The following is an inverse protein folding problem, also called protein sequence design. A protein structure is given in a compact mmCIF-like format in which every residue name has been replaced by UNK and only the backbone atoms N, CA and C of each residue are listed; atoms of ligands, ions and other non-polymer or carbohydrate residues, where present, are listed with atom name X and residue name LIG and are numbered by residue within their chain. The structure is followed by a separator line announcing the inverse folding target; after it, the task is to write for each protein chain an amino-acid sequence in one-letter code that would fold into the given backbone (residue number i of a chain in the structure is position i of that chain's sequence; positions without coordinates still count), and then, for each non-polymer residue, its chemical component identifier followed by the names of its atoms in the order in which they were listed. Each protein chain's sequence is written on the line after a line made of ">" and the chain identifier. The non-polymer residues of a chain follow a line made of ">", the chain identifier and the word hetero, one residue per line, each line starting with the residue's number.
data_IF_691934689077
#
_entry.id   IF_691934689077
#
_cell.length_a   1.000
_cell.length_b   1.000
_cell.length_c   1.000
_cell.angle_alpha   90.00
_cell.angle_beta   90.00
_cell.angle_gamma   90.00
#
_symmetry.space_group_name_H-M   'P 1'
#
loop_
_entity.id
_entity.type
_entity.pdbx_description
1 polymer ?
#
# COMPACT_ATOMS: atom_id res chain seq x y z
N UNK A 1 26.65 -12.87 -2.05
CA UNK A 1 25.48 -13.39 -1.17
C UNK A 1 24.82 -14.09 -2.52
N UNK A 2 24.87 -14.78 -2.86
CA UNK A 2 24.11 -15.68 -3.77
C UNK A 2 22.59 -15.94 -3.55
N UNK A 3 21.65 -14.73 -4.56
CA UNK A 3 20.31 -14.45 -4.18
C UNK A 3 19.67 -16.07 -4.94
N UNK A 4 19.27 -16.68 -3.60
CA UNK A 4 18.45 -18.09 -3.77
C UNK A 4 17.33 -17.33 -5.09
N UNK A 5 17.02 -18.28 -6.37
CA UNK A 5 16.21 -17.90 -7.24
C UNK A 5 14.56 -17.67 -6.63
N UNK A 6 14.40 -16.62 -6.52
CA UNK A 6 13.17 -16.35 -5.68
C UNK A 6 11.79 -16.22 -6.54
N UNK A 7 11.16 -17.53 -5.62
CA UNK A 7 9.92 -18.01 -6.62
C UNK A 7 8.62 -16.63 -7.23
N UNK A 8 8.95 -16.15 -8.12
CA UNK A 8 8.36 -15.44 -9.02
C UNK A 8 6.61 -15.77 -9.12
N UNK A 9 5.77 -14.56 -9.24
CA UNK A 9 4.36 -15.01 -9.20
C UNK A 9 4.03 -14.18 -10.59
N UNK A 10 3.04 -15.20 -11.38
CA UNK A 10 2.48 -15.04 -12.79
C UNK A 10 1.33 -14.10 -12.08
N UNK A 11 0.98 -13.07 -13.32
CA UNK A 11 -1.11 -12.80 -13.34
C UNK A 11 -0.90 -12.32 -14.77
N UNK A 12 -1.88 -13.34 -15.19
CA UNK A 12 -1.83 -12.87 -16.83
C UNK A 12 -0.26 -13.27 -17.58
N UNK A 13 0.09 -12.01 -17.88
CA UNK A 13 1.45 -11.28 -18.80
C UNK A 13 2.16 -11.07 -17.66
N UNK A 14 1.90 -10.34 -16.55
CA UNK A 14 2.81 -9.87 -16.07
C UNK A 14 3.49 -10.74 -14.87
N UNK A 15 4.76 -10.66 -14.76
CA UNK A 15 5.45 -10.96 -13.52
C UNK A 15 6.46 -10.33 -12.98
N UNK A 16 6.38 -10.76 -11.39
CA UNK A 16 7.21 -10.05 -10.30
C UNK A 16 7.85 -11.08 -9.44
N UNK A 17 8.28 -10.80 -8.45
CA UNK A 17 8.92 -11.40 -7.16
C UNK A 17 8.02 -11.58 -6.60
N UNK A 18 8.01 -13.09 -5.82
CA UNK A 18 6.78 -13.13 -5.10
C UNK A 18 6.80 -12.82 -3.69
N UNK A 19 8.00 -11.78 -3.07
CA UNK A 19 7.99 -10.70 -2.17
C UNK A 19 7.03 -9.80 -1.93
N UNK A 20 7.35 -9.42 -3.38
CA UNK A 20 6.15 -8.10 -3.38
C UNK A 20 4.76 -7.82 -3.20
N UNK A 21 4.36 -9.31 -2.87
CA UNK A 21 3.21 -9.28 -2.42
C UNK A 21 3.10 -8.73 -1.16
N UNK A 22 4.08 -8.57 0.09
CA UNK A 22 3.91 -8.65 1.56
C UNK A 22 4.08 -6.98 1.63
N UNK A 23 4.54 -6.24 0.48
CA UNK A 23 4.13 -5.14 0.53
C UNK A 23 2.79 -4.10 0.44
N UNK A 24 1.69 -5.09 0.47
CA UNK A 24 0.73 -4.48 0.42
C UNK A 24 -0.61 -5.01 0.79
N UNK A 25 -0.44 -6.90 1.55
CA UNK A 25 -1.54 -7.49 1.87
C UNK A 25 -1.30 -7.29 3.32
N UNK A 26 -2.44 -7.65 4.07
CA UNK A 26 -2.92 -7.09 5.32
C UNK A 26 -1.99 -8.86 5.91
N UNK A 27 -2.34 -9.13 5.04
CA UNK A 27 -1.55 -10.70 5.53
C UNK A 27 -0.78 -10.96 4.54
N UNK A 28 0.60 -10.43 5.49
CA UNK A 28 1.85 -11.12 5.07
C UNK A 28 2.23 -12.32 5.04
N UNK A 29 3.45 -12.90 4.10
CA UNK A 29 3.19 -15.00 4.24
C UNK A 29 4.35 -15.12 5.37
N UNK A 30 4.63 -14.03 6.79
CA UNK A 30 5.75 -14.33 7.80
C UNK A 30 6.72 -15.02 7.55
N UNK A 31 7.21 -14.94 6.22
CA UNK A 31 8.51 -16.02 6.58
C UNK A 31 10.10 -15.57 6.66
N UNK A 32 10.65 -15.76 7.59
CA UNK A 32 11.87 -15.52 7.58
C UNK A 32 13.08 -15.20 6.38
N UNK A 33 12.60 -16.07 5.38
CA UNK A 33 13.45 -15.98 4.11
C UNK A 33 12.47 -14.95 3.38
N UNK A 34 11.66 -13.84 3.48
CA UNK A 34 10.70 -13.18 2.78
C UNK A 34 11.80 -11.70 3.20
N UNK A 35 12.31 -11.04 1.58
CA UNK A 35 12.76 -9.56 2.07
C UNK A 35 11.90 -8.54 2.98
N UNK A 36 10.62 -8.53 2.72
CA UNK A 36 9.92 -7.89 4.22
C UNK A 36 9.57 -8.45 4.96
N UNK A 37 9.32 -9.44 5.15
CA UNK A 37 9.06 -10.26 6.62
C UNK A 37 9.63 -10.41 7.52
N UNK A 38 10.71 -11.22 6.95
CA UNK A 38 12.38 -11.66 7.70
C UNK A 38 12.75 -9.83 7.82
N UNK A 39 12.84 -9.18 7.26
CA UNK A 39 13.38 -7.77 7.88
C UNK A 39 12.35 -7.19 9.12
N UNK A 40 10.81 -7.31 8.87
CA UNK A 40 10.05 -7.03 9.97
C UNK A 40 10.22 -7.34 11.06
N UNK A 41 10.28 -8.89 10.84
CA UNK A 41 10.86 -9.75 12.17
C UNK A 41 12.13 -9.53 13.46
N UNK A 42 12.89 -9.33 11.88
CA UNK A 42 14.72 -9.11 12.73
C UNK A 42 14.39 -7.34 13.68
N UNK A 43 13.63 -6.48 12.95
CA UNK A 43 13.18 -5.52 13.53
C UNK A 43 12.87 -5.15 14.72
N UNK A 44 12.06 -6.00 15.03
CA UNK A 44 10.91 -6.49 16.34
C UNK A 44 11.94 -7.34 16.88
N UNK A 45 12.29 -8.31 16.80
CA UNK A 45 13.40 -8.98 18.09
C UNK A 45 14.38 -8.25 18.36
N UNK A 46 15.00 -6.56 17.43
CA UNK A 46 16.03 -6.16 18.01
C UNK A 46 15.23 -5.19 18.71
N UNK A 47 14.23 -4.66 18.89
CA UNK A 47 13.53 -4.20 19.71
C UNK A 47 13.27 -4.59 21.11
N UNK A 48 12.31 -6.36 21.37
CA UNK A 48 12.11 -6.73 22.27
C UNK A 48 13.69 -6.69 22.88
N UNK A 49 14.74 -6.94 22.44
CA UNK A 49 16.44 -7.57 22.74
C UNK A 49 16.80 -6.26 23.55
N UNK A 50 16.59 -4.63 23.43
CA UNK A 50 16.32 -3.76 24.04
C UNK A 50 15.70 -3.38 24.97
N UNK A 51 14.56 -4.08 24.95
CA UNK A 51 13.48 -3.88 26.39
C UNK A 51 12.08 -3.00 25.45
N UNK A 52 12.39 -2.77 24.29
CA UNK A 52 11.57 -2.08 23.82
C UNK A 52 10.14 -2.54 23.10
N UNK A 53 9.08 -1.83 23.69
CA UNK A 53 7.65 -2.53 23.09
C UNK A 53 7.69 -1.74 21.55
N UNK A 54 7.76 -3.02 20.64
CA UNK A 54 7.60 -2.23 18.98
C UNK A 54 6.59 -2.26 18.75
N UNK A 55 5.38 -2.40 19.65
CA UNK A 55 4.08 -2.25 19.18
C UNK A 55 3.75 -0.20 19.73
N UNK A 56 4.83 0.67 20.64
CA UNK A 56 5.09 1.38 20.85
C UNK A 56 5.50 2.28 19.68
N UNK A 57 4.22 3.53 19.09
CA UNK A 57 4.35 4.33 18.31
C UNK A 57 6.11 5.32 18.26
N UNK A 58 6.75 5.24 19.41
CA UNK A 58 7.45 6.03 19.58
C UNK A 58 9.11 5.36 18.67
N UNK A 59 8.88 3.89 19.17
CA UNK A 59 9.78 3.25 18.70
C UNK A 59 9.84 2.80 17.04
N UNK A 60 8.91 2.51 16.67
CA UNK A 60 8.31 2.79 15.44
C UNK A 60 8.83 3.83 14.56
N UNK A 61 8.62 4.84 14.56
CA UNK A 61 8.70 6.62 14.61
C UNK A 61 10.39 6.41 14.47
N UNK A 62 10.96 5.99 15.27
CA UNK A 62 13.03 5.65 15.30
C UNK A 62 12.94 5.06 14.51
N UNK A 63 12.65 3.89 14.58
CA UNK A 63 13.29 3.22 13.02
C UNK A 63 12.95 3.07 11.91
N UNK A 64 11.92 4.16 11.48
CA UNK A 64 11.78 4.44 10.36
C UNK A 64 12.76 5.90 10.22
N UNK A 65 13.05 6.58 10.81
CA UNK A 65 14.45 7.52 10.55
C UNK A 65 15.43 6.53 10.44
N UNK A 66 15.81 5.59 11.15
CA UNK A 66 17.12 5.02 10.93
C UNK A 66 17.07 4.24 9.33
N UNK A 67 15.79 3.57 8.46
CA UNK A 67 15.69 3.61 7.23
C UNK A 67 15.39 4.07 6.83
N UNK A 68 15.25 5.65 6.59
CA UNK A 68 14.94 6.73 6.05
C UNK A 68 16.61 6.77 6.15
N UNK A 69 17.64 6.64 6.68
CA UNK A 69 19.11 7.12 7.04
C UNK A 69 19.94 6.19 5.99
N UNK A 70 19.50 4.93 6.03
CA UNK A 70 20.30 3.73 5.52
C UNK A 70 20.01 3.91 3.58
N UNK A 71 18.84 4.28 3.70
CA UNK A 71 18.29 4.67 2.37
C UNK A 71 18.91 5.77 1.62
N UNK A 72 18.80 6.70 2.86
CA UNK A 72 19.60 7.84 2.02
C UNK A 72 20.89 7.66 1.72
N UNK A 73 21.75 6.76 2.56
CA UNK A 73 23.54 6.46 2.61
C UNK A 73 23.23 5.65 1.19
N UNK A 74 22.13 4.88 1.11
CA UNK A 74 22.55 4.19 -0.35
C UNK A 74 22.19 4.86 -1.73
N UNK A 75 21.27 5.79 -1.67
CA UNK A 75 21.06 6.45 -2.87
C UNK A 75 22.44 7.62 -2.79
N UNK A 76 22.58 8.18 -1.50
CA UNK A 76 24.39 8.73 -1.86
C UNK A 76 25.04 7.67 -2.60
N UNK A 77 25.68 6.58 -2.14
CA UNK A 77 26.50 6.24 -3.39
C UNK A 77 26.70 5.26 -4.44
N UNK A 78 25.46 4.90 -4.45
CA UNK A 78 24.69 4.71 -5.99
C UNK A 78 25.08 5.71 -7.14
N UNK A 79 24.60 7.39 -6.47
CA UNK A 79 24.98 8.15 -7.54
C UNK A 79 26.24 8.77 -7.25
N UNK A 80 27.16 8.76 -6.47
CA UNK A 80 28.33 8.82 -6.77
C UNK A 80 29.37 7.47 -7.20
N UNK A 81 29.11 6.45 -7.56
CA UNK A 81 29.02 5.52 -8.35
C UNK A 81 28.63 5.82 -9.96
N UNK A 82 27.72 6.53 -9.93
CA UNK A 82 27.30 7.00 -11.40
C UNK A 82 27.51 8.45 -11.69
N UNK A 83 28.59 8.87 -10.94
CA UNK A 83 28.34 10.41 -11.28
C UNK A 83 27.39 11.21 -11.39
N UNK A 84 26.45 11.41 -10.73
CA UNK A 84 25.18 11.60 -9.98
C UNK A 84 25.12 12.83 -9.34
N UNK A 85 25.19 14.30 -9.51
CA UNK A 85 25.01 15.52 -8.73
C UNK A 85 23.62 14.82 -8.15
N UNK A 86 23.60 14.79 -6.66
CA UNK A 86 21.65 14.96 -5.72
C UNK A 86 21.93 15.98 -4.76
N UNK A 87 23.02 17.02 -5.43
CA UNK A 87 22.63 18.41 -4.24
C UNK A 87 21.90 19.18 -5.17
N UNK A 88 21.75 19.04 -6.39
CA UNK A 88 20.22 19.99 -7.09
C UNK A 88 19.01 19.29 -6.59
N UNK A 89 18.73 18.87 -5.89
CA UNK A 89 17.36 18.70 -5.51
C UNK A 89 15.88 19.22 -6.17
N UNK A 90 16.46 20.49 -6.08
CA UNK A 90 15.52 21.75 -6.32
C UNK A 90 15.47 21.79 -7.83
N UNK A 91 15.70 20.97 -8.56
CA UNK A 91 15.60 21.44 -9.94
C UNK A 91 14.87 20.00 -10.28
N UNK A 92 14.64 18.90 -9.62
CA UNK A 92 13.94 17.64 -9.66
C UNK A 92 12.46 18.14 -9.94
N UNK A 93 11.76 17.53 -10.95
CA UNK A 93 10.20 17.66 -11.42
C UNK A 93 9.17 16.67 -10.47
N UNK A 94 8.57 17.22 -9.71
CA UNK A 94 7.76 15.95 -8.84
C UNK A 94 6.74 16.06 -9.41
N UNK A 95 5.98 14.95 -9.27
CA UNK A 95 4.43 14.67 -9.66
C UNK A 95 4.21 15.75 -9.19
N UNK A 96 2.76 16.43 -9.72
CA UNK A 96 1.22 17.28 -8.40
C UNK A 96 0.94 16.23 -7.48
N UNK A 97 1.13 16.85 -6.20
CA UNK A 97 0.28 16.71 -5.00
C UNK A 97 -1.15 15.87 -5.09
N UNK A 98 -1.44 14.80 -4.73
CA UNK A 98 -2.76 14.02 -4.66
C UNK A 98 -4.20 15.00 -4.87
N UNK A 99 -4.45 15.56 -4.02
CA UNK A 99 -4.82 16.43 -4.02
C UNK A 99 -4.97 17.19 -5.63
N UNK A 100 -4.19 17.55 -6.08
CA UNK A 100 -4.77 17.77 -7.59
C UNK A 100 -5.19 16.99 -8.71
N UNK A 101 -5.54 15.85 -8.18
CA UNK A 101 -6.10 14.82 -8.42
C UNK A 101 -7.76 14.76 -8.45
N UNK A 102 -8.67 14.80 -9.09
CA UNK A 102 -9.60 14.65 -8.90
C UNK A 102 -10.18 13.08 -8.23
N UNK A 103 -9.85 12.27 -9.15
CA UNK A 103 -10.10 10.97 -8.58
C UNK A 103 -9.44 10.44 -7.44
N UNK A 104 -8.29 10.80 -7.04
CA UNK A 104 -7.52 10.57 -5.44
C UNK A 104 -8.46 11.35 -4.67
N UNK A 105 -9.29 12.74 -4.35
CA UNK A 105 -10.10 12.97 -4.00
C UNK A 105 -11.07 12.05 -3.83
N UNK A 106 -12.06 11.89 -4.77
CA UNK A 106 -12.82 10.77 -5.01
C UNK A 106 -12.77 9.68 -3.80
N UNK A 107 -11.63 8.42 -4.29
CA UNK A 107 -10.92 7.62 -3.52
C UNK A 107 -10.68 7.84 -2.04
N UNK A 108 -10.66 9.39 -1.67
CA UNK A 108 -10.18 9.36 -0.27
C UNK A 108 -11.36 9.56 0.58
N UNK A 109 -12.52 10.36 -0.09
CA UNK A 109 -14.02 10.31 0.28
C UNK A 109 -14.71 9.33 0.44
N UNK A 110 -14.59 8.39 -0.43
CA UNK A 110 -15.12 6.57 -0.34
C UNK A 110 -14.51 6.19 0.91
N UNK A 111 -12.76 6.15 0.69
CA UNK A 111 -12.36 5.99 2.12
C UNK A 111 -12.91 6.31 3.32
N UNK A 112 -13.17 8.03 3.25
CA UNK A 112 -13.54 8.05 4.93
C UNK A 112 -15.19 8.01 4.86
N UNK A 113 -15.75 7.27 3.89
CA UNK A 113 -17.18 7.03 4.05
C UNK A 113 -17.21 5.24 5.10
N UNK A 114 -15.77 4.76 4.18
CA UNK A 114 -15.55 3.38 4.79
C UNK A 114 -15.71 3.19 6.13
N UNK A 115 -14.41 4.50 6.79
CA UNK A 115 -14.31 4.95 8.05
C UNK A 115 -15.43 5.37 9.46
N UNK A 116 -16.24 6.19 8.63
CA UNK A 116 -18.01 6.67 8.88
C UNK A 116 -18.72 5.67 9.22
N UNK A 117 -18.19 4.26 8.99
CA UNK A 117 -19.23 2.89 9.44
C UNK A 117 -18.92 2.57 11.12
N UNK A 118 -17.90 3.16 11.57
CA UNK A 118 -17.59 2.56 13.12
C UNK A 118 -17.32 3.96 13.66
N UNK A 119 -17.28 5.40 13.12
CA UNK A 119 -16.92 6.48 13.78
C UNK A 119 -17.93 7.02 14.73
N UNK A 120 -17.20 7.61 16.03
CA UNK A 120 -18.33 8.24 17.34
C UNK A 120 -19.48 6.66 17.77
N UNK A 121 -19.17 5.21 17.44
CA UNK A 121 -19.86 4.42 18.14
C UNK A 121 -18.36 3.53 18.92
N UNK A 122 -19.45 2.48 20.00
CA UNK A 122 -18.70 1.64 19.98
C UNK A 122 -19.19 0.15 19.45
N UNK A 123 -17.91 -0.20 18.40
CA UNK A 123 -17.37 -1.23 17.78
C UNK A 123 -18.19 -2.40 17.69
N UNK A 124 -18.76 -2.42 16.78
CA UNK A 124 -19.96 -3.23 16.58
C UNK A 124 -19.51 -4.96 16.20
N UNK A 125 -20.09 -5.76 16.39
CA UNK A 125 -19.16 -7.25 16.38
C UNK A 125 -18.72 -7.38 15.42
N UNK A 126 -19.12 -7.17 14.10
CA UNK A 126 -18.49 -7.41 12.86
C UNK A 126 -17.62 -6.48 12.30
N UNK A 127 -16.91 -5.89 13.11
CA UNK A 127 -15.88 -5.28 13.20
C UNK A 127 -14.55 -5.60 13.60
N UNK A 128 -14.96 -6.73 14.17
CA UNK A 128 -13.71 -7.69 14.65
C UNK A 128 -13.64 -8.70 13.93
N UNK A 129 -13.83 -9.01 12.68
CA UNK A 129 -14.05 -9.49 11.74
C UNK A 129 -13.09 -9.54 10.62
N UNK A 130 -12.34 -10.73 9.86
CA UNK A 130 -11.29 -10.73 8.86
C UNK A 130 -11.83 -9.66 7.79
N UNK A 131 -12.88 -9.86 7.40
CA UNK A 131 -13.67 -8.79 6.28
C UNK A 131 -13.28 -8.19 6.61
N UNK A 132 -13.82 -6.87 7.78
CA UNK A 132 -13.48 -5.95 8.41
C UNK A 132 -12.11 -5.06 8.62
N UNK A 133 -10.97 -6.16 8.71
CA UNK A 133 -9.83 -5.75 9.03
C UNK A 133 -9.49 -5.53 7.39
N UNK A 134 -9.36 -6.67 6.46
CA UNK A 134 -9.33 -6.64 5.04
C UNK A 134 -10.07 -5.39 4.51
N UNK A 135 -11.25 -4.71 4.58
CA UNK A 135 -11.60 -3.78 4.14
C UNK A 135 -11.48 -2.20 4.72
N UNK A 136 -10.83 -2.32 5.98
CA UNK A 136 -10.46 -0.90 6.65
C UNK A 136 -8.89 -0.78 6.12
N UNK A 137 -7.60 -2.39 5.64
CA UNK A 137 -6.61 -2.11 5.52
C UNK A 137 -6.63 -1.80 3.76
N UNK A 138 -7.18 -2.00 3.17
CA UNK A 138 -7.17 -1.96 1.53
C UNK A 138 -8.08 -0.46 1.38
N UNK A 139 -8.85 -0.33 2.02
CA UNK A 139 -9.46 0.92 1.83
C UNK A 139 -8.45 2.26 1.45
N UNK A 140 -7.71 2.43 2.77
CA UNK A 140 -6.21 2.84 2.80
C UNK A 140 -5.26 2.56 1.56
N UNK A 141 -4.85 1.42 1.04
CA UNK A 141 -3.98 0.48 0.20
C UNK A 141 -4.39 1.34 -1.27
N UNK A 142 -6.30 1.39 -1.46
CA UNK A 142 -6.47 2.14 -2.63
C UNK A 142 -5.63 3.57 -2.66
N UNK A 143 -6.37 4.14 -1.41
CA UNK A 143 -5.63 5.89 -1.48
C UNK A 143 -4.11 5.84 -2.04
N UNK A 144 -3.27 5.53 -1.22
CA UNK A 144 -2.00 5.18 -1.85
C UNK A 144 -1.44 4.75 -2.82
N UNK A 145 -2.11 4.01 -3.24
CA UNK A 145 -1.73 3.04 -5.20
C UNK A 145 -2.16 3.94 -6.09
N UNK A 146 -3.57 4.48 -5.90
CA UNK A 146 -4.52 5.54 -6.77
C UNK A 146 -3.46 6.74 -7.07
N UNK A 147 -2.69 7.20 -6.11
CA UNK A 147 -1.98 8.25 -6.58
C UNK A 147 -0.65 7.60 -6.97
N UNK A 148 0.04 6.49 -5.88
CA UNK A 148 0.87 6.32 -6.99
C UNK A 148 0.64 5.49 -8.17
N UNK A 149 -0.51 5.42 -8.93
CA UNK A 149 -0.79 5.25 -10.14
C UNK A 149 -0.50 6.23 -11.11
N UNK A 150 -0.84 7.23 -10.75
CA UNK A 150 -0.90 8.83 -11.23
C UNK A 150 0.96 9.19 -11.13
N UNK A 151 1.70 8.59 -10.54
CA UNK A 151 2.90 9.17 -10.11
C UNK A 151 3.37 8.30 -10.93
N UNK A 152 3.23 7.32 -11.36
CA UNK A 152 4.12 6.31 -12.43
C UNK A 152 3.60 6.76 -13.69
N UNK A 153 2.45 6.83 -14.38
CA UNK A 153 1.75 7.92 -15.61
C UNK A 153 2.66 8.91 -15.76
N UNK A 154 2.51 10.03 -14.40
CA UNK A 154 3.39 11.37 -14.79
C UNK A 154 4.78 10.82 -15.05
N UNK A 155 5.97 9.87 -14.58
CA UNK A 155 6.77 9.29 -15.13
C UNK A 155 7.19 8.73 -15.71
N UNK A 156 6.25 8.07 -16.85
CA UNK A 156 6.34 7.41 -17.99
C UNK A 156 6.15 8.33 -18.99
N UNK A 157 5.06 9.65 -18.81
CA UNK A 157 4.83 10.50 -20.23
C UNK A 157 6.13 11.63 -19.92
N UNK A 158 7.11 11.08 -19.37
CA UNK A 158 8.24 12.46 -18.81
C UNK A 158 9.51 11.16 -19.34
N UNK A 159 9.33 10.45 -19.84
CA UNK A 159 10.27 9.37 -20.29
C UNK A 159 10.91 8.39 -19.43
N UNK A 160 10.60 8.08 -18.15
CA UNK A 160 10.74 7.60 -17.06
C UNK A 160 10.45 5.99 -17.45
N UNK A 161 11.77 5.07 -17.83
CA UNK A 161 11.46 3.66 -18.55
C UNK A 161 11.48 3.01 -17.37
N UNK A 162 11.75 3.01 -15.79
CA UNK A 162 11.18 2.39 -14.71
C UNK A 162 9.83 2.48 -14.69
N UNK A 163 8.78 3.56 -14.88
CA UNK A 163 7.70 3.77 -14.67
C UNK A 163 7.28 2.44 -14.95
N UNK A 164 7.33 1.49 -16.07
CA UNK A 164 6.36 0.58 -16.79
C UNK A 164 6.05 -0.32 -16.11
N UNK A 165 6.97 -1.11 -15.04
CA UNK A 165 6.87 -2.06 -14.48
C UNK A 165 5.89 -1.78 -13.05
N UNK A 166 6.73 -0.65 -12.46
CA UNK A 166 5.59 0.05 -11.13
C UNK A 166 4.46 0.26 -11.57
N UNK A 167 3.88 0.65 -13.28
CA UNK A 167 2.73 1.19 -13.07
C UNK A 167 1.92 0.11 -13.40
N UNK A 168 2.41 -1.38 -13.94
CA UNK A 168 1.64 -2.52 -14.00
C UNK A 168 1.73 -3.33 -12.79
N UNK A 169 2.50 -3.50 -12.00
CA UNK A 169 2.53 -3.56 -10.64
C UNK A 169 1.52 -2.62 -9.57
N UNK A 170 1.67 -1.82 -10.03
CA UNK A 170 0.52 -0.77 -8.87
C UNK A 170 -0.95 -1.12 -9.63
N UNK A 171 -1.06 -1.27 -11.04
CA UNK A 171 -2.48 -1.77 -11.14
C UNK A 171 -2.80 -3.12 -11.29
N UNK A 172 -1.67 -3.98 -10.86
CA UNK A 172 -2.51 -5.29 -10.38
C UNK A 172 -2.99 -4.92 -8.99
N UNK A 173 -1.94 -4.67 -7.77
CA UNK A 173 -2.16 -4.43 -6.54
C UNK A 173 -3.49 -3.81 -6.75
N UNK A 174 -4.10 -2.78 -7.20
CA UNK A 174 -5.03 -2.19 -7.17
C UNK A 174 -6.27 -2.89 -7.75
N UNK A 175 -6.14 -3.55 -8.72
CA UNK A 175 -7.22 -4.88 -8.76
C UNK A 175 -7.36 -5.40 -8.25
N UNK A 176 -6.82 -6.31 -7.43
CA UNK A 176 -6.94 -6.86 -6.28
C UNK A 176 -7.31 -6.48 -5.13
N UNK A 177 -7.09 -5.28 -4.74
CA UNK A 177 -7.49 -4.92 -3.34
C UNK A 177 -8.75 -4.64 -3.89
N UNK A 178 -9.34 -4.42 -5.17
CA UNK A 178 -11.07 -3.80 -5.03
C UNK A 178 -11.31 -5.27 -4.90
N UNK A 179 -11.09 -6.47 -5.65
CA UNK A 179 -11.51 -7.47 -5.82
C UNK A 179 -11.85 -7.91 -4.32
N UNK A 180 -10.43 -8.03 -3.18
CA UNK A 180 -10.58 -8.50 -1.79
C UNK A 180 -12.03 -7.30 -1.08
N UNK A 181 -11.85 -6.43 -1.67
CA UNK A 181 -12.89 -5.20 -0.42
C UNK A 181 -13.99 -5.62 -1.12
N UNK A 182 -14.47 -6.20 -2.16
CA UNK A 182 -15.87 -6.40 -3.15
C UNK A 182 -16.29 -7.74 -2.26
N UNK A 183 -15.28 -8.63 -1.79
CA UNK A 183 -15.78 -9.88 -1.20
C UNK A 183 -16.33 -9.37 0.01
N UNK A 184 -14.76 -9.03 0.67
CA UNK A 184 -15.07 -8.28 2.42
C UNK A 184 -16.19 -7.88 2.46
N UNK A 185 -17.00 -6.77 1.65
CA UNK A 185 -18.22 -6.31 1.94
C UNK A 185 -19.03 -7.28 1.63
N UNK A 186 -19.06 -7.98 1.05
CA UNK A 186 -20.11 -9.19 0.45
C UNK A 186 -20.21 -9.95 1.82
N UNK A 187 -19.17 -10.46 2.37
CA UNK A 187 -19.08 -10.97 3.90
C UNK A 187 -19.93 -10.27 4.94
N UNK A 188 -19.43 -8.66 4.81
CA UNK A 188 -20.36 -7.87 5.98
C UNK A 188 -21.96 -7.88 5.85
N UNK A 189 -22.14 -7.58 4.59
CA UNK A 189 -23.62 -7.66 4.67
C UNK A 189 -24.93 -7.97 5.51
N UNK A 190 -24.46 -9.51 5.51
CA UNK A 190 -25.25 -10.09 6.49
C UNK A 190 -25.23 -10.11 7.69
N UNK A 191 -24.00 -9.71 8.25
CA UNK A 191 -24.33 -9.66 9.64
C UNK A 191 -24.19 -7.60 10.23
N UNK A 192 -23.95 -7.13 9.63
CA UNK A 192 -23.64 -5.76 9.27
C UNK A 192 -25.13 -5.49 9.89
N UNK A 193 -26.24 -5.39 10.54
CA UNK A 193 -27.10 -5.16 10.04
C UNK A 193 -27.46 -3.93 10.50
N UNK A 194 -26.96 -3.23 10.94
CA UNK A 194 -27.56 -1.35 11.59
C UNK A 194 -27.00 -0.73 10.58
N UNK A 195 -25.82 -0.48 10.05
CA UNK A 195 -25.06 -0.02 9.22
C UNK A 195 -25.23 -0.61 7.50
N UNK A 196 -26.13 -1.62 7.65
CA UNK A 196 -26.18 -2.45 6.04
C UNK A 196 -26.74 -1.53 4.78
N UNK A 197 -27.18 -0.40 4.62
CA UNK A 197 -27.49 0.75 3.84
C UNK A 197 -26.18 1.35 3.27
N UNK A 198 -25.63 1.45 4.30
CA UNK A 198 -24.43 2.15 4.42
C UNK A 198 -23.03 1.61 3.61
N UNK A 199 -23.26 -0.04 4.46
CA UNK A 199 -21.67 -0.36 3.42
C UNK A 199 -22.51 -1.26 1.95
N UNK A 200 -24.31 -1.14 1.65
CA UNK A 200 -24.23 -1.12 0.50
C UNK A 200 -23.70 -0.05 -0.65
N UNK A 201 -24.01 0.99 0.01
CA UNK A 201 -23.68 2.28 -0.66
C UNK A 201 -22.07 1.91 -1.07
N UNK A 202 -21.03 2.26 0.27
CA UNK A 202 -19.82 2.07 0.07
C UNK A 202 -19.05 0.77 -0.95
N UNK A 203 -20.36 -0.45 -1.11
CA UNK A 203 -19.87 -1.43 -1.72
C UNK A 203 -19.95 -1.02 -3.27
N UNK A 204 -21.15 -0.34 -4.12
CA UNK A 204 -21.81 0.19 -5.04
C UNK A 204 -20.36 1.37 -5.58
N UNK A 205 -20.31 2.54 -4.87
CA UNK A 205 -19.31 3.48 -4.84
C UNK A 205 -17.57 3.13 -5.10
N UNK A 206 -17.22 1.30 -4.38
CA UNK A 206 -16.36 0.79 -4.18
C UNK A 206 -16.22 0.63 -6.34
N UNK A 207 -16.98 0.06 -6.49
CA UNK A 207 -17.44 -0.47 -8.33
C UNK A 207 -17.18 0.67 -9.28
N UNK A 208 -17.87 1.24 -8.96
CA UNK A 208 -17.51 3.05 -9.73
C UNK A 208 -16.34 3.27 -9.40
N UNK A 209 -15.57 3.78 -8.63
CA UNK A 209 -14.28 3.59 -8.56
C UNK A 209 -13.20 3.04 -9.21
N UNK A 210 -13.59 1.77 -8.74
CA UNK A 210 -12.47 0.34 -9.86
C UNK A 210 -12.60 0.65 -11.40
N UNK A 211 -13.57 1.08 -12.01
CA UNK A 211 -13.57 1.13 -13.31
C UNK A 211 -13.19 2.78 -13.92
N UNK A 212 -12.75 3.71 -12.52
CA UNK A 212 -12.38 4.78 -13.15
C UNK A 212 -10.68 4.74 -12.61
N UNK A 213 -10.69 3.87 -11.40
CA UNK A 213 -8.77 4.35 -11.06
C UNK A 213 -8.29 3.07 -12.47
N UNK A 214 -8.80 1.74 -12.41
CA UNK A 214 -7.98 0.85 -13.36
C UNK A 214 -8.03 1.31 -14.79
N UNK A 215 -8.36 2.58 -15.18
CA UNK A 215 -8.16 3.57 -16.42
C UNK A 215 -7.17 4.59 -16.33
N UNK A 216 -6.61 4.69 -15.23
CA UNK A 216 -5.65 5.82 -14.96
C UNK A 216 -4.32 5.32 -16.06
#
# INVERSE_FOLDING_TARGET
>A
MIMKKQKTKRKGEFEMPGWMECFWKRKSCGKKGCPVCGRIEKDHEKNIERGENPDEMKFALDDLGKHFKETLDLVKKDAEKMGIDITNIDDIQAPPEPEKYPLCNEVVKWRDSVYSLIENKELPLWAYTEAADDLFWYSNTICAKTYRQFCNKWQIEKGDKFGDFDYEYTKYVLSECFDIIQKSISELIPTCTEDKMKLMFVSDSALKLKAKVLKI
#
